data_IF_304619064585
#
_entry.id   IF_304619064585
#
_cell.length_a   1.000
_cell.length_b   1.000
_cell.length_c   1.000
_cell.angle_alpha   90.00
_cell.angle_beta   90.00
_cell.angle_gamma   90.00
#
_symmetry.space_group_name_H-M   'P 1'
#
loop_
_entity.id
_entity.type
_entity.pdbx_description
1 polymer ?
#
# COMPACT_ATOMS: atom_id res chain seq x y z
N UNK A 1 8.29 1.74 19.62
CA UNK A 1 8.96 3.22 19.35
C UNK A 1 10.17 3.69 20.15
N UNK A 2 10.72 4.71 19.70
CA UNK A 2 11.76 4.96 20.20
C UNK A 2 11.41 5.54 21.83
N UNK A 3 12.30 5.90 23.11
CA UNK A 3 11.25 6.14 24.32
C UNK A 3 10.87 7.42 24.50
N UNK A 4 11.44 8.33 23.98
CA UNK A 4 10.52 9.68 23.55
C UNK A 4 9.82 10.33 22.20
N UNK A 5 9.60 9.40 20.94
CA UNK A 5 8.65 9.94 20.03
C UNK A 5 7.30 9.35 19.71
N UNK A 6 5.99 10.19 19.95
CA UNK A 6 4.69 9.18 19.89
C UNK A 6 4.57 8.55 18.74
N UNK A 7 4.68 9.13 17.87
CA UNK A 7 4.57 8.78 16.58
C UNK A 7 5.62 8.57 15.65
N UNK A 8 5.49 7.74 14.27
CA UNK A 8 6.63 7.82 12.99
C UNK A 8 5.69 8.23 12.10
N UNK A 9 6.32 9.33 11.15
CA UNK A 9 5.75 9.52 9.65
C UNK A 9 6.95 9.07 8.69
N UNK A 10 5.72 8.63 7.93
CA UNK A 10 7.03 7.46 6.70
C UNK A 10 6.62 7.70 5.33
N UNK A 11 7.13 7.71 4.22
CA UNK A 11 7.12 7.23 2.58
C UNK A 11 7.62 6.60 2.31
N UNK A 12 6.95 5.73 1.42
CA UNK A 12 8.29 4.45 0.72
C UNK A 12 7.82 5.08 -0.91
N UNK A 13 8.63 4.59 -1.67
CA UNK A 13 8.38 4.80 -3.35
C UNK A 13 8.27 2.91 -3.81
N UNK A 14 7.80 2.85 -4.36
CA UNK A 14 7.26 0.85 -4.76
C UNK A 14 8.28 0.84 -6.11
N UNK A 15 9.58 1.71 -6.22
CA UNK A 15 10.32 1.73 -8.07
C UNK A 15 11.42 0.75 -7.83
N UNK A 16 11.43 0.11 -6.92
CA UNK A 16 11.86 -1.44 -6.58
C UNK A 16 11.38 -2.53 -6.82
N UNK A 17 9.97 -2.74 -7.10
CA UNK A 17 9.50 -3.91 -7.14
C UNK A 17 9.47 -4.26 -9.00
N UNK A 18 9.64 -3.12 -9.72
CA UNK A 18 9.48 -3.19 -11.20
C UNK A 18 11.25 -3.81 -11.65
N UNK A 19 12.27 -4.38 -10.80
CA UNK A 19 13.62 -4.76 -10.66
C UNK A 19 13.75 -5.97 -10.95
N UNK A 20 12.76 -7.04 -11.22
CA UNK A 20 13.20 -8.31 -10.98
C UNK A 20 13.10 -8.74 -9.74
N UNK A 21 13.54 -8.50 -8.50
CA UNK A 21 13.97 -8.50 -7.15
C UNK A 21 13.07 -9.54 -7.01
N UNK A 22 13.67 -11.25 -5.99
CA UNK A 22 12.34 -12.22 -5.83
C UNK A 22 11.50 -11.57 -4.71
N UNK A 23 10.42 -12.09 -5.08
CA UNK A 23 9.23 -11.65 -4.13
C UNK A 23 8.18 -10.49 -4.55
N UNK A 24 9.55 -9.70 -5.41
CA UNK A 24 8.40 -8.43 -6.13
C UNK A 24 6.96 -8.63 -6.61
N UNK A 25 6.96 -10.09 -7.30
CA UNK A 25 5.65 -10.48 -7.68
C UNK A 25 4.71 -10.40 -6.57
N UNK A 26 5.02 -10.20 -5.18
CA UNK A 26 3.88 -10.19 -4.18
C UNK A 26 3.62 -8.99 -3.72
N UNK A 27 3.86 -7.64 -4.58
CA UNK A 27 3.67 -6.70 -3.82
C UNK A 27 2.33 -6.11 -3.75
N UNK A 28 1.52 -6.49 -4.16
CA UNK A 28 0.07 -6.20 -3.42
C UNK A 28 -0.31 -6.86 -2.33
N UNK A 29 0.28 -8.21 -1.84
CA UNK A 29 -0.10 -9.24 -0.89
C UNK A 29 1.07 -7.86 0.14
N UNK A 30 2.21 -8.06 -0.06
CA UNK A 30 2.98 -6.90 1.17
C UNK A 30 2.39 -5.48 1.46
N UNK A 31 1.46 -4.77 0.23
CA UNK A 31 0.66 -3.52 0.55
C UNK A 31 -0.49 -3.81 1.09
N UNK A 32 -1.06 -4.75 0.91
CA UNK A 32 -2.16 -5.52 1.76
C UNK A 32 -2.15 -5.25 3.84
N UNK A 33 -0.83 -6.94 3.84
CA UNK A 33 -0.29 -6.78 5.01
C UNK A 33 0.16 -5.65 6.01
N UNK A 34 0.89 -4.95 5.40
CA UNK A 34 1.38 -3.74 5.88
C UNK A 34 0.10 -2.62 6.16
N UNK A 35 -0.86 -2.65 5.68
CA UNK A 35 -2.13 -1.90 6.17
C UNK A 35 -2.41 -2.46 7.66
N UNK A 36 -2.53 -3.60 7.67
CA UNK A 36 -2.59 -4.68 9.05
C UNK A 36 -1.20 -4.25 10.45
N UNK A 37 -0.33 -4.15 9.58
CA UNK A 37 1.04 -3.54 10.71
C UNK A 37 0.54 -2.10 11.21
N UNK A 38 -0.30 -1.00 9.85
CA UNK A 38 -0.18 0.18 10.46
C UNK A 38 -1.85 0.55 11.39
N UNK A 39 -3.02 -0.33 11.03
CA UNK A 39 -3.95 -0.39 11.94
C UNK A 39 -3.70 -0.51 13.38
N UNK A 40 -2.60 -1.01 13.85
CA UNK A 40 -1.76 -1.22 15.33
C UNK A 40 -0.43 -0.22 15.91
N UNK A 41 -0.26 0.38 14.72
CA UNK A 41 0.93 0.87 15.12
C UNK A 41 0.75 2.20 14.97
N UNK A 42 1.33 3.02 15.45
CA UNK A 42 1.48 5.04 15.41
C UNK A 42 2.46 5.49 14.88
N UNK A 43 1.63 4.98 13.30
CA UNK A 43 2.79 5.37 12.18
C UNK A 43 1.85 5.75 10.79
N UNK A 44 2.28 6.82 10.23
CA UNK A 44 0.99 7.56 9.46
C UNK A 44 2.14 7.61 7.68
N UNK A 45 1.80 6.50 7.18
CA UNK A 45 3.01 6.41 5.93
C UNK A 45 1.91 7.14 4.69
N UNK A 46 3.36 7.35 3.62
CA UNK A 46 2.49 7.59 2.25
C UNK A 46 3.49 6.62 0.89
N UNK A 47 2.80 5.79 0.61
CA UNK A 47 3.49 5.05 -0.55
C UNK A 47 3.07 5.22 -1.41
N UNK A 48 4.27 5.44 -2.65
CA UNK A 48 3.69 6.32 -3.76
C UNK A 48 4.35 5.02 -4.80
N UNK A 49 3.77 5.63 -6.11
CA UNK A 49 3.57 4.25 -7.26
C UNK A 49 4.10 5.44 -8.16
N UNK A 50 5.07 5.34 -9.04
CA UNK A 50 5.04 5.80 -10.59
C UNK A 50 4.39 5.52 -11.42
N UNK A 51 2.93 5.99 -11.98
CA UNK A 51 2.38 5.47 -13.43
C UNK A 51 2.48 5.28 -14.35
N UNK A 52 4.05 5.67 -14.86
CA UNK A 52 4.94 5.56 -15.56
C UNK A 52 5.42 4.69 -15.99
N UNK A 53 6.15 3.86 -14.68
CA UNK A 53 6.71 2.66 -14.17
C UNK A 53 5.76 1.34 -14.05
N UNK A 54 4.30 1.57 -13.64
CA UNK A 54 3.42 0.60 -13.34
C UNK A 54 2.39 0.54 -14.26
N UNK A 55 2.08 -0.99 -14.55
CA UNK A 55 1.29 -1.23 -15.85
C UNK A 55 -0.48 -0.45 -14.66
N UNK A 56 -1.47 -0.38 -15.39
CA UNK A 56 -2.80 0.08 -15.47
C UNK A 56 -3.33 -1.12 -14.18
N UNK A 57 -2.93 -2.51 -14.98
CA UNK A 57 -3.63 -3.34 -13.63
C UNK A 57 -2.91 -3.34 -12.37
N UNK A 58 -1.70 -2.97 -12.18
CA UNK A 58 -0.93 -3.38 -10.59
C UNK A 58 -1.36 -1.56 -10.29
N UNK A 59 -1.48 -0.36 -11.13
CA UNK A 59 -1.93 0.78 -10.36
C UNK A 59 -3.39 0.72 -9.56
N UNK A 60 -4.22 -0.32 -10.48
CA UNK A 60 -5.81 -0.40 -9.69
C UNK A 60 -6.02 -1.73 -8.75
N UNK A 61 -4.85 -2.94 -8.59
CA UNK A 61 -4.82 -3.38 -7.49
C UNK A 61 -3.97 -2.65 -6.30
N UNK A 62 -2.96 -1.61 -6.55
CA UNK A 62 -2.58 -0.88 -5.26
C UNK A 62 -3.75 0.03 -4.73
N UNK A 63 -4.60 0.59 -5.83
CA UNK A 63 -6.08 1.26 -5.38
C UNK A 63 -7.01 0.55 -4.46
N UNK A 64 -7.29 -0.83 -4.54
CA UNK A 64 -7.60 -1.79 -3.81
C UNK A 64 -7.24 -2.00 -2.47
N UNK A 65 -5.56 -1.23 -2.15
CA UNK A 65 -5.25 -2.22 -0.76
C UNK A 65 -5.09 -0.56 -0.19
N UNK A 66 -5.39 0.43 -0.53
CA UNK A 66 -4.78 1.92 -0.07
C UNK A 66 -6.32 2.71 0.21
N UNK A 67 -6.42 3.18 1.71
CA UNK A 67 -7.92 3.24 2.10
C UNK A 67 -8.25 5.05 1.60
N UNK A 68 -6.90 5.96 1.08
CA UNK A 68 -6.81 7.03 1.30
C UNK A 68 -5.85 7.11 -0.17
N UNK A 69 -6.27 8.02 -1.07
CA UNK A 69 -5.39 8.56 -2.18
C UNK A 69 -4.88 9.90 -1.92
N UNK A 70 -4.00 10.28 -3.34
CA UNK A 70 -4.39 11.86 -3.59
C UNK A 70 -3.93 11.81 -4.66
N UNK A 71 -5.29 12.95 -5.13
CA UNK A 71 -5.46 12.86 -6.56
C UNK A 71 -5.41 14.51 -6.45
N UNK A 72 -4.83 14.61 -7.71
CA UNK A 72 -4.77 16.41 -8.02
C UNK A 72 -5.03 17.38 -6.76
N UNK A 73 -3.59 16.88 -6.16
CA UNK A 73 -3.15 17.88 -5.05
C UNK A 73 -4.63 17.49 -4.19
N UNK A 74 -5.40 16.72 -3.91
CA UNK A 74 -6.31 16.47 -2.58
C UNK A 74 -6.46 15.13 -2.15
N UNK A 75 -6.89 14.85 -0.29
CA UNK A 75 -6.69 13.62 -0.40
C UNK A 75 -8.04 13.36 -0.68
N UNK A 76 -8.33 11.95 -1.12
CA UNK A 76 -9.57 11.42 -1.22
C UNK A 76 -9.69 9.99 -0.74
N UNK A 77 -10.72 9.88 0.04
CA UNK A 77 -11.31 8.14 0.55
C UNK A 77 -11.46 7.55 -0.52
N UNK A 78 -10.84 6.58 -0.95
CA UNK A 78 -10.69 5.59 -1.72
C UNK A 78 -11.61 4.86 -2.27
N UNK A 79 -12.49 5.10 -3.16
CA UNK A 79 -13.14 4.26 -3.09
C UNK A 79 -13.43 2.92 -3.65
N UNK A 80 -12.39 2.24 -4.36
CA UNK A 80 -11.79 0.95 -4.81
C UNK A 80 -11.19 -0.26 -3.48
N UNK A 81 -11.08 0.38 -2.20
CA UNK A 81 -10.73 0.14 -1.08
C UNK A 81 -11.50 -1.33 -0.51
N UNK A 82 -10.70 -2.12 -0.23
CA UNK A 82 -11.07 -3.34 0.37
C UNK A 82 -9.76 -3.46 1.41
N UNK A 83 -11.05 -4.13 2.58
CA UNK A 83 -10.08 -4.45 3.84
C UNK A 83 -9.54 -5.28 3.70
N UNK A 84 -7.89 -5.40 4.55
CA UNK A 84 -6.66 -5.98 3.89
C UNK A 84 -7.27 -7.87 4.37
N UNK A 85 -7.93 -8.05 5.00
CA UNK A 85 -9.03 -9.50 5.62
C UNK A 85 -9.61 -10.37 4.41
N UNK A 86 -10.61 -8.27 3.80
CA UNK A 86 -11.17 -9.58 2.42
C UNK A 86 -10.25 -9.87 1.55
N UNK A 87 -9.41 -8.48 1.34
CA UNK A 87 -8.44 -8.80 0.33
C UNK A 87 -7.65 -10.41 -0.20
N UNK A 88 -7.07 -10.21 1.48
CA UNK A 88 -6.16 -11.87 1.31
C UNK A 88 -7.04 -13.15 1.37
N UNK A 89 -8.35 -13.12 1.94
CA UNK A 89 -9.07 -14.28 1.42
C UNK A 89 -9.32 -14.39 -0.08
N UNK A 90 -9.43 -13.41 -0.46
CA UNK A 90 -9.36 -13.50 -2.06
C UNK A 90 -8.59 -13.93 -2.81
N UNK A 91 -7.33 -13.67 -2.63
CA UNK A 91 -6.30 -14.44 -2.89
C UNK A 91 -5.83 -15.47 -2.68
N UNK A 92 -6.61 -16.13 -1.22
CA UNK A 92 -5.92 -17.55 -1.23
C UNK A 92 -7.16 -18.29 -1.88
N UNK A 93 -7.93 -17.74 -2.56
CA UNK A 93 -8.92 -18.43 -3.70
C UNK A 93 -8.73 -18.79 -4.90
N UNK A 94 -7.49 -18.09 -5.36
CA UNK A 94 -7.20 -18.41 -7.05
C UNK A 94 -5.42 -19.19 -6.45
#
# INVERSE_FOLDING_TARGET
>A
MARHYPAVRATGEASWAVRGIPGSDRLIEYEALLNKVLETAPVTTVCQYDVNLFDGRTILDVLRVHPVMISRGQLVRNPFYVAPDEFLAAGRRR
#
